data_IF_882848187626
#
_entry.id   IF_882848187626
#
_cell.length_a   1.000
_cell.length_b   1.000
_cell.length_c   1.000
_cell.angle_alpha   90.00
_cell.angle_beta   90.00
_cell.angle_gamma   90.00
#
_symmetry.space_group_name_H-M   'P 1'
#
loop_
_entity.id
_entity.type
_entity.pdbx_description
1 polymer ?
#
# COMPACT_ATOMS: atom_id res chain seq x y z
N UNK A 1 -6.51 1.72 9.92
CA UNK A 1 -7.23 1.12 8.40
C UNK A 1 -6.22 -0.14 8.26
N UNK A 2 -6.37 -1.28 7.76
CA UNK A 2 -5.59 -2.17 7.18
C UNK A 2 -5.26 -2.32 5.51
N UNK A 3 -4.24 -2.37 5.08
CA UNK A 3 -4.93 -2.41 3.57
C UNK A 3 -3.71 -3.23 2.72
N UNK A 4 -3.82 -3.69 1.50
CA UNK A 4 -2.95 -4.29 0.89
C UNK A 4 -2.19 -3.11 0.30
N UNK A 5 -0.48 -3.72 0.39
CA UNK A 5 -0.06 -2.97 -0.52
C UNK A 5 1.19 -3.54 -1.16
N UNK A 6 1.55 -3.27 -2.49
CA UNK A 6 2.96 -3.59 -3.00
C UNK A 6 3.66 -2.50 -3.14
N UNK A 7 5.60 -2.29 -3.36
CA UNK A 7 6.46 -1.45 -3.90
C UNK A 7 6.93 -2.01 -5.39
N UNK A 8 6.13 -2.76 -5.56
CA UNK A 8 7.27 -3.40 -6.71
C UNK A 8 7.21 -5.33 -6.40
N UNK A 9 7.48 -5.44 -7.82
CA UNK A 9 7.66 -6.96 -8.34
C UNK A 9 8.38 -7.91 -6.92
N UNK A 10 8.01 -8.87 -6.72
CA UNK A 10 9.21 -9.85 -5.40
C UNK A 10 10.56 -9.97 -6.18
N UNK A 11 11.44 -9.52 -5.04
CA UNK A 11 12.61 -9.05 -5.03
C UNK A 11 13.10 -8.06 -5.98
N UNK A 12 12.44 -7.25 -6.31
CA UNK A 12 12.64 -6.06 -7.06
C UNK A 12 11.33 -4.81 -6.66
N UNK A 13 11.70 -4.51 -5.34
CA UNK A 13 10.93 -3.10 -4.65
C UNK A 13 11.61 -1.87 -4.88
N UNK A 14 10.86 -0.73 -5.40
CA UNK A 14 11.38 0.13 -5.55
C UNK A 14 11.04 0.76 -4.41
N UNK A 15 10.57 0.60 -3.37
CA UNK A 15 10.05 1.81 -1.97
C UNK A 15 9.14 2.23 -2.02
N UNK A 16 8.44 2.78 -3.61
CA UNK A 16 7.14 3.43 -3.72
C UNK A 16 5.73 2.57 -3.21
N UNK A 17 5.28 2.47 -2.26
CA UNK A 17 4.07 2.11 -2.02
C UNK A 17 2.81 2.58 -2.94
N UNK A 18 2.06 1.15 -3.17
CA UNK A 18 1.13 1.21 -4.22
C UNK A 18 -0.04 0.65 -3.37
N UNK A 19 -1.20 1.15 -3.59
CA UNK A 19 -2.10 0.54 -2.79
C UNK A 19 -3.24 0.50 -3.91
N UNK A 20 -4.39 -0.41 -3.80
CA UNK A 20 -5.34 -0.51 -4.55
C UNK A 20 -6.45 -0.73 -3.43
N UNK A 21 -7.63 0.49 -3.49
CA UNK A 21 -8.56 0.56 -2.64
C UNK A 21 -9.94 0.65 -3.63
N UNK A 22 -10.94 0.57 -3.35
CA UNK A 22 -12.46 0.84 -3.43
C UNK A 22 -12.64 2.70 -2.97
N UNK A 23 -13.89 2.62 -4.00
CA UNK A 23 -14.52 4.03 -3.61
C UNK A 23 -15.05 3.45 -2.36
N UNK A 24 -15.22 2.61 -1.86
CA UNK A 24 -16.45 2.10 -0.27
C UNK A 24 -15.16 2.02 0.63
N UNK A 25 -13.77 2.07 0.60
CA UNK A 25 -12.91 2.06 2.03
C UNK A 25 -12.57 3.09 2.07
N UNK A 26 -12.66 3.46 3.84
CA UNK A 26 -12.73 4.57 4.29
C UNK A 26 -11.25 5.59 4.00
N UNK A 27 -10.55 5.02 3.54
CA UNK A 27 -8.99 5.50 3.12
C UNK A 27 -9.05 6.57 2.03
N UNK A 28 -9.52 5.53 0.86
CA UNK A 28 -9.83 6.32 -0.09
C UNK A 28 -11.01 7.34 -0.03
N UNK A 29 -12.09 7.08 0.34
CA UNK A 29 -12.99 8.56 0.72
C UNK A 29 -12.41 9.37 1.21
N UNK A 30 -11.72 9.16 1.91
CA UNK A 30 -10.78 10.84 3.39
C UNK A 30 -9.65 10.96 2.25
N UNK A 31 -9.20 10.06 1.24
CA UNK A 31 -7.92 10.80 0.46
C UNK A 31 -8.59 11.71 -0.33
N UNK A 32 -9.47 11.28 -1.06
CA UNK A 32 -10.15 12.26 -2.07
C UNK A 32 -10.77 13.32 -1.37
N UNK A 33 -10.59 13.98 -0.21
CA UNK A 33 -10.97 14.72 0.57
C UNK A 33 -10.16 15.66 1.06
N UNK A 34 -9.06 14.82 0.89
CA UNK A 34 -7.55 15.20 2.45
C UNK A 34 -6.63 14.42 2.23
N UNK A 35 -5.87 14.80 1.29
CA UNK A 35 -4.55 13.60 0.70
C UNK A 35 -3.87 13.19 1.83
N UNK A 36 -3.70 14.13 2.68
CA UNK A 36 -2.59 13.30 3.63
C UNK A 36 -2.98 12.20 4.35
N UNK A 37 -2.08 11.22 4.39
CA UNK A 37 -1.93 10.18 5.06
C UNK A 37 -0.53 9.34 5.45
N UNK A 38 -0.93 8.41 6.49
CA UNK A 38 0.44 8.14 7.25
C UNK A 38 0.38 6.48 6.47
N UNK A 39 1.52 5.80 6.13
CA UNK A 39 1.33 4.71 6.15
C UNK A 39 2.38 3.97 7.00
N UNK A 40 2.09 2.71 7.77
CA UNK A 40 3.02 2.20 8.70
C UNK A 40 2.74 0.77 8.53
N UNK A 41 3.87 0.33 8.30
CA UNK A 41 4.48 -1.40 7.76
C UNK A 41 5.56 -1.45 9.67
N UNK A 42 5.52 -2.85 9.64
CA UNK A 42 6.30 -3.32 10.35
C UNK A 42 7.03 -4.57 10.35
N UNK A 43 8.17 -4.99 11.13
CA UNK A 43 8.43 -6.48 10.76
C UNK A 43 7.59 -7.56 11.46
N UNK A 44 6.78 -7.43 12.00
CA UNK A 44 5.96 -8.36 12.77
C UNK A 44 5.41 -9.81 11.28
N UNK A 45 5.13 -9.29 10.36
CA UNK A 45 4.54 -9.91 9.06
C UNK A 45 5.66 -11.35 8.53
N UNK A 46 7.11 -10.77 8.91
CA UNK A 46 8.29 -11.48 8.41
C UNK A 46 8.32 -12.77 9.55
N UNK A 47 7.81 -12.45 10.26
CA UNK A 47 7.97 -13.64 11.54
C UNK A 47 8.78 -13.22 12.19
N UNK A 48 10.05 -12.08 12.18
CA UNK A 48 11.40 -12.34 12.70
C UNK A 48 11.08 -11.39 14.26
N UNK A 49 9.81 -11.12 14.19
CA UNK A 49 9.82 -10.44 15.89
C UNK A 49 9.54 -11.55 16.78
N UNK A 50 10.05 -13.08 16.57
CA UNK A 50 9.14 -14.08 17.18
C UNK A 50 9.17 -13.56 18.93
N UNK A 51 7.97 -14.60 19.17
CA UNK A 51 7.48 -14.14 20.52
C UNK A 51 7.46 -12.95 21.17
N UNK A 52 7.27 -11.95 20.54
CA UNK A 52 7.27 -10.29 21.46
C UNK A 52 5.95 -9.86 20.31
N UNK A 53 5.49 -9.32 21.45
CA UNK A 53 3.82 -8.04 21.06
C UNK A 53 4.07 -7.24 19.55
N UNK A 54 3.76 -6.82 18.60
CA UNK A 54 3.79 -5.93 17.51
C UNK A 54 3.90 -4.71 17.98
N UNK A 55 3.24 -4.29 19.32
CA UNK A 55 3.92 -3.00 19.96
C UNK A 55 5.14 -2.92 20.33
N UNK A 56 5.60 -3.94 20.62
CA UNK A 56 6.90 -4.00 21.58
C UNK A 56 8.07 -3.41 20.70
N UNK A 57 9.00 -2.24 21.11
CA UNK A 57 9.68 -0.97 20.13
C UNK A 57 10.98 -1.83 20.00
N UNK A 58 11.13 -3.02 20.05
CA UNK A 58 12.06 -4.09 19.28
C UNK A 58 11.78 -5.24 18.17
N UNK A 59 10.51 -4.93 17.81
CA UNK A 59 9.52 -5.09 16.46
C UNK A 59 9.83 -3.78 15.91
N UNK A 60 10.66 -3.68 14.75
CA UNK A 60 10.68 -2.97 13.69
C UNK A 60 9.92 -2.35 13.06
N UNK A 61 9.52 -0.79 12.88
CA UNK A 61 8.26 -0.41 12.59
C UNK A 61 8.72 0.74 11.48
N UNK A 62 8.04 1.19 10.48
CA UNK A 62 8.25 2.46 9.96
C UNK A 62 7.43 3.17 9.53
N UNK A 63 6.89 4.33 9.41
CA UNK A 63 6.04 5.07 9.45
C UNK A 63 6.21 6.61 7.92
N UNK A 64 5.78 5.94 7.25
CA UNK A 64 5.95 6.72 5.94
C UNK A 64 4.68 7.89 6.02
N UNK A 65 5.03 9.28 6.00
CA UNK A 65 4.01 10.24 5.87
C UNK A 65 4.12 10.85 4.65
N UNK A 66 3.07 11.19 4.26
CA UNK A 66 2.76 11.79 2.79
C UNK A 66 1.51 12.04 1.72
N UNK A 67 0.93 12.65 0.64
CA UNK A 67 0.42 12.60 0.25
C UNK A 67 -0.11 11.20 -0.51
N UNK A 68 -1.36 10.48 -0.40
CA UNK A 68 -2.33 9.20 -1.12
C UNK A 68 -2.74 10.21 -2.24
N UNK A 69 -2.33 9.69 -3.37
CA UNK A 69 -2.33 9.89 -4.75
C UNK A 69 -3.21 8.74 -5.79
N UNK A 70 -4.47 9.55 -6.52
CA UNK A 70 -4.88 8.90 -7.21
C UNK A 70 -3.66 8.60 -8.45
N UNK A 71 -3.48 8.16 -8.94
CA UNK A 71 -2.91 6.99 -9.73
C UNK A 71 -4.14 6.97 -11.52
N UNK A 72 -3.43 7.72 -12.93
CA UNK A 72 -4.25 7.71 -13.65
C UNK A 72 -4.35 5.97 -14.43
N UNK A 73 -5.17 5.57 -14.60
CA UNK A 73 -5.74 4.38 -15.14
C UNK A 73 -5.34 4.02 -16.70
N UNK A 74 -4.92 4.74 -16.97
CA UNK A 74 -4.32 4.87 -18.79
C UNK A 74 -2.86 4.98 -18.45
N UNK A 75 -2.13 5.05 -17.01
CA UNK A 75 -0.85 5.21 -17.12
C UNK A 75 0.42 4.31 -17.20
N UNK A 76 1.56 4.00 -17.79
CA UNK A 76 2.37 2.46 -17.44
C UNK A 76 2.31 2.99 -16.09
N UNK A 77 2.08 3.34 -15.49
CA UNK A 77 2.51 3.53 -13.48
C UNK A 77 1.71 2.52 -12.77
N UNK A 78 -0.13 3.26 -13.89
CA UNK A 78 -0.95 1.99 -13.05
C UNK A 78 -0.81 0.66 -13.35
N UNK A 79 -0.78 0.35 -14.97
CA UNK A 79 -0.10 -1.27 -15.66
C UNK A 79 0.92 -1.14 -14.63
N UNK A 80 1.94 -0.90 -14.27
CA UNK A 80 2.81 -1.43 -13.13
C UNK A 80 2.69 -1.66 -11.86
N UNK A 81 1.98 -1.17 -10.95
CA UNK A 81 0.74 -1.00 -10.04
C UNK A 81 0.28 -2.24 -9.49
N UNK A 82 -1.07 -2.16 -10.99
CA UNK A 82 -1.44 -3.14 -11.09
C UNK A 82 -0.76 -4.91 -10.90
N UNK A 83 -0.04 -4.97 -11.72
CA UNK A 83 0.97 -6.01 -11.68
C UNK A 83 1.53 -6.05 -10.57
N UNK A 84 2.22 -5.39 -9.81
CA UNK A 84 3.07 -5.20 -8.84
C UNK A 84 2.60 -5.53 -7.48
N UNK A 85 1.21 -5.27 -6.80
CA UNK A 85 0.26 -5.70 -6.28
C UNK A 85 -0.37 -6.79 -6.46
N UNK A 86 -0.80 -7.55 -7.64
CA UNK A 86 -1.34 -8.51 -7.93
C UNK A 86 -0.41 -9.85 -7.98
N UNK A 87 0.98 -9.30 -7.91
CA UNK A 87 1.93 -10.63 -7.88
C UNK A 87 2.33 -10.40 -6.48
N UNK A 88 2.02 -10.09 -5.38
CA UNK A 88 1.65 -10.28 -3.91
C UNK A 88 0.54 -11.16 -2.82
N UNK A 89 -0.87 -10.13 -4.03
CA UNK A 89 -1.72 -10.21 -3.14
C UNK A 89 -2.78 -11.10 -4.42
N UNK A 90 -2.95 -12.25 -4.64
CA UNK A 90 -3.51 -13.03 -5.97
C UNK A 90 -4.96 -13.15 -6.20
N UNK A 91 -5.02 -13.02 -4.63
CA UNK A 91 -6.80 -13.20 -4.84
C UNK A 91 -7.34 -12.08 -4.80
N UNK A 92 -6.28 -10.68 -5.10
CA UNK A 92 -7.24 -9.55 -6.04
C UNK A 92 -6.91 -9.48 -7.58
N UNK A 93 -6.94 -10.36 -7.86
CA UNK A 93 -6.91 -10.63 -9.48
C UNK A 93 -8.35 -10.82 -9.67
N UNK A 94 -9.21 -10.25 -10.30
CA UNK A 94 -10.72 -10.66 -11.33
C UNK A 94 -11.36 -10.14 -10.21
N UNK A 95 -11.19 -9.99 -8.97
CA UNK A 95 -12.49 -9.73 -7.90
C UNK A 95 -12.95 -8.50 -7.78
N UNK A 96 -12.17 -7.41 -8.43
CA UNK A 96 -13.09 -5.77 -7.99
C UNK A 96 -12.67 -5.00 -9.54
N UNK A 97 -14.06 -4.65 -10.48
CA UNK A 97 -13.98 -3.97 -11.49
C UNK A 97 -14.04 -2.45 -10.99
N UNK A 98 -13.85 -2.00 -9.95
CA UNK A 98 -13.93 -0.90 -9.18
C UNK A 98 -13.06 -0.38 -8.29
N UNK A 99 -11.39 -1.02 -8.20
CA UNK A 99 -10.56 -0.47 -7.52
C UNK A 99 -9.58 0.74 -8.71
N UNK A 100 -9.22 1.84 -7.68
CA UNK A 100 -8.73 3.35 -7.60
C UNK A 100 -7.05 2.55 -7.18
N UNK A 101 -5.68 2.97 -7.95
CA UNK A 101 -4.74 2.95 -7.56
C UNK A 101 -4.46 4.10 -7.09
N UNK A 102 -3.68 3.85 -5.79
CA UNK A 102 -3.01 4.90 -5.21
C UNK A 102 -1.69 4.83 -5.14
N UNK A 103 -0.70 5.69 -4.73
CA UNK A 103 0.28 5.94 -4.36
C UNK A 103 0.53 6.89 -3.34
N UNK A 104 1.52 6.29 -2.50
CA UNK A 104 1.83 7.56 -1.62
C UNK A 104 3.03 8.23 -1.75
N UNK A 105 2.91 9.44 -2.04
CA UNK A 105 3.75 10.09 -2.36
C UNK A 105 4.57 10.67 -1.04
N UNK A 106 5.74 10.34 -0.98
CA UNK A 106 6.52 11.13 0.58
C UNK A 106 7.36 12.57 -0.09
N UNK A 107 7.26 13.55 0.25
CA UNK A 107 7.29 14.44 -0.14
C UNK A 107 8.74 14.35 1.08
N UNK A 108 10.05 14.31 0.94
CA UNK A 108 11.01 14.80 1.86
C UNK A 108 11.30 16.36 1.45
#
# INVERSE_FOLDING_TARGET
>A
NVVSYSDGLPGAGTGIPYFYLTSLDPTARNALQNDKASFTVSEYPLGTCVKKDPMNPTCSKISLTGKLKLIDQNSKEAEFARKALFSKHPEMKGKIKELAAFILSVFM
#
